data_IF_662478210773
#
_entry.id   IF_662478210773
#
_cell.length_a   1.000
_cell.length_b   1.000
_cell.length_c   1.000
_cell.angle_alpha   90.00
_cell.angle_beta   90.00
_cell.angle_gamma   90.00
#
_symmetry.space_group_name_H-M   'P 1'
#
loop_
_entity.id
_entity.type
_entity.pdbx_description
1 polymer ?
#
# COMPACT_ATOMS: atom_id res chain seq x y z
N UNK A 1 -28.02 -19.66 -6.08
CA UNK A 1 -27.25 -20.26 -5.43
C UNK A 1 -26.00 -18.62 -5.58
N UNK A 2 -25.65 -17.89 -4.66
CA UNK A 2 -25.01 -16.62 -4.54
C UNK A 2 -23.49 -17.37 -5.43
N UNK A 3 -23.71 -16.30 -6.24
CA UNK A 3 -21.99 -16.76 -7.28
C UNK A 3 -20.90 -16.27 -6.14
N UNK A 4 -20.29 -17.03 -5.53
CA UNK A 4 -19.03 -16.81 -4.07
C UNK A 4 -17.72 -16.28 -4.79
N UNK A 5 -18.47 -15.27 -5.39
CA UNK A 5 -17.23 -14.38 -6.31
C UNK A 5 -16.23 -14.23 -5.06
N UNK A 6 -14.59 -14.43 -5.36
CA UNK A 6 -13.51 -14.66 -4.72
C UNK A 6 -13.75 -13.32 -4.18
N UNK A 7 -13.54 -12.74 -2.88
CA UNK A 7 -13.13 -11.79 -2.16
C UNK A 7 -11.60 -10.99 -2.85
N UNK A 8 -11.92 -9.73 -3.06
CA UNK A 8 -10.77 -8.95 -3.43
C UNK A 8 -10.11 -8.28 -2.21
N UNK A 9 -8.90 -8.09 -1.45
CA UNK A 9 -8.06 -7.66 -0.69
C UNK A 9 -7.04 -6.66 -1.67
N UNK A 10 -7.66 -5.17 -1.45
CA UNK A 10 -6.52 -3.98 -1.72
C UNK A 10 -5.94 -3.77 -0.54
N UNK A 11 -4.42 -3.41 -0.71
CA UNK A 11 -3.35 -3.13 0.19
C UNK A 11 -2.88 -1.37 -0.86
N UNK A 12 -2.90 -0.49 0.04
CA UNK A 12 -2.89 1.10 -0.30
C UNK A 12 -1.24 1.29 0.06
N UNK A 13 -0.73 2.42 -1.10
CA UNK A 13 0.57 2.43 -0.54
C UNK A 13 0.87 3.37 0.59
N UNK A 14 2.35 3.70 0.58
CA UNK A 14 2.25 4.91 1.76
C UNK A 14 1.62 6.13 2.17
N UNK A 15 1.21 6.55 3.35
CA UNK A 15 0.04 7.75 3.52
C UNK A 15 -1.31 7.58 2.16
N UNK A 16 -1.35 6.70 2.02
CA UNK A 16 -2.78 6.25 1.22
C UNK A 16 -4.06 5.88 2.28
N UNK A 17 -4.82 5.85 2.32
CA UNK A 17 -6.33 4.88 2.58
C UNK A 17 -7.19 4.40 1.78
N UNK A 18 -8.44 3.92 2.12
CA UNK A 18 -8.99 3.30 0.86
C UNK A 18 -9.55 4.44 0.20
N UNK A 19 -9.42 5.33 -0.04
CA UNK A 19 -10.34 6.67 -0.79
C UNK A 19 -9.08 6.20 -1.94
N UNK A 20 -7.65 5.66 -1.92
CA UNK A 20 -6.85 5.58 -3.61
C UNK A 20 -7.64 4.74 -4.15
N UNK A 21 -8.30 3.63 -3.60
CA UNK A 21 -9.07 3.03 -4.42
C UNK A 21 -10.12 3.06 -4.71
N UNK A 22 -11.27 4.12 -4.08
CA UNK A 22 -12.35 4.62 -4.47
C UNK A 22 -13.60 4.27 -5.55
N UNK A 23 -12.87 4.63 -7.20
CA UNK A 23 -13.27 4.21 -7.90
C UNK A 23 -13.11 3.03 -8.47
N UNK A 24 -12.40 2.08 -8.14
CA UNK A 24 -12.05 0.42 -8.19
C UNK A 24 -13.14 0.03 -7.36
N UNK A 25 -13.28 0.37 -5.76
CA UNK A 25 -14.35 -0.49 -5.00
C UNK A 25 -15.74 -0.24 -5.92
N UNK A 26 -16.50 1.22 -6.37
CA UNK A 26 -17.12 1.20 -6.62
C UNK A 26 -17.69 0.43 -7.94
N UNK A 27 -16.74 0.04 -8.85
CA UNK A 27 -16.80 -0.53 -10.11
C UNK A 27 -16.64 -2.20 -9.51
N UNK A 28 -15.90 -2.72 -8.58
CA UNK A 28 -15.42 -4.01 -8.33
C UNK A 28 -17.05 -4.68 -7.54
N UNK A 29 -17.25 -3.99 -6.32
CA UNK A 29 -17.93 -4.20 -5.20
C UNK A 29 -19.00 -5.07 -5.32
N UNK A 30 -19.87 -4.38 -6.85
CA UNK A 30 -21.06 -4.92 -7.60
C UNK A 30 -21.07 -6.52 -7.54
N UNK A 31 -19.70 -7.11 -8.04
CA UNK A 31 -19.39 -8.35 -8.94
C UNK A 31 -18.78 -9.54 -7.59
N UNK A 32 -17.98 -8.97 -6.18
CA UNK A 32 -17.62 -9.44 -5.47
C UNK A 32 -17.15 -8.40 -4.22
N UNK A 33 -16.83 -9.07 -2.94
CA UNK A 33 -16.81 -8.88 -1.30
C UNK A 33 -15.40 -7.76 -1.80
N UNK A 34 -15.08 -6.93 -1.20
CA UNK A 34 -13.69 -5.84 -1.41
C UNK A 34 -13.47 -5.27 -0.03
N UNK A 35 -12.22 -5.61 0.42
CA UNK A 35 -11.80 -5.28 1.51
C UNK A 35 -10.62 -4.57 1.26
N UNK A 36 -10.33 -3.14 2.07
CA UNK A 36 -9.07 -2.49 2.11
C UNK A 36 -8.47 -2.77 3.28
N UNK A 37 -6.90 -3.51 3.34
CA UNK A 37 -6.02 -3.75 4.19
C UNK A 37 -5.69 -2.28 4.64
N UNK A 38 -5.45 -1.82 6.30
CA UNK A 38 -5.08 -0.81 6.43
C UNK A 38 -3.44 -0.79 6.92
N UNK A 39 -2.50 -0.27 6.32
CA UNK A 39 -1.07 -0.44 6.52
C UNK A 39 -0.36 0.31 7.83
N UNK A 40 -1.30 0.95 8.28
CA UNK A 40 -0.97 2.48 9.73
C UNK A 40 -0.73 1.61 10.86
N UNK A 41 -1.12 0.50 11.15
CA UNK A 41 -1.03 -0.59 12.36
C UNK A 41 0.39 -1.11 13.05
N UNK A 42 1.42 -1.17 12.16
CA UNK A 42 2.57 -1.68 12.41
C UNK A 42 4.37 -0.82 11.89
N UNK A 43 5.73 -1.39 12.15
CA UNK A 43 6.22 -0.62 11.60
C UNK A 43 7.38 -1.72 10.90
N UNK A 44 6.69 -2.81 10.35
CA UNK A 44 7.41 -3.82 9.70
C UNK A 44 6.43 -4.06 8.98
N UNK A 45 6.94 -4.74 7.47
CA UNK A 45 6.25 -5.63 6.59
C UNK A 45 5.49 -6.45 7.14
N UNK A 46 6.00 -7.71 8.05
CA UNK A 46 6.03 -8.94 8.72
C UNK A 46 5.08 -8.18 9.67
N UNK A 47 4.96 -7.02 10.11
CA UNK A 47 3.77 -6.81 11.36
C UNK A 47 2.65 -6.32 10.41
N UNK A 48 2.10 -5.39 9.38
CA UNK A 48 1.10 -4.82 8.75
C UNK A 48 0.95 -5.76 8.02
N UNK A 49 1.89 -7.11 7.19
CA UNK A 49 1.20 -8.23 6.83
C UNK A 49 -0.15 -9.23 7.83
N UNK A 50 0.60 -9.11 8.86
CA UNK A 50 -0.18 -10.04 10.20
C UNK A 50 -1.17 -9.24 10.17
N UNK A 51 -1.52 -8.29 10.58
CA UNK A 51 -2.76 -7.45 10.82
C UNK A 51 -4.02 -7.58 9.61
N UNK A 52 -3.16 -7.42 8.17
CA UNK A 52 -3.83 -7.58 7.15
C UNK A 52 -4.85 -8.53 6.99
N UNK A 53 -3.83 -9.83 7.07
CA UNK A 53 -4.46 -11.62 7.28
C UNK A 53 -4.85 -11.75 8.27
N UNK A 54 -5.30 -11.21 9.53
CA UNK A 54 -6.14 -11.58 10.77
C UNK A 54 -7.14 -10.95 10.55
N UNK A 55 -7.72 -9.93 9.61
CA UNK A 55 -9.03 -9.57 9.19
C UNK A 55 -9.43 -10.04 7.44
N UNK A 56 -8.44 -10.58 6.94
CA UNK A 56 -9.09 -10.78 5.43
C UNK A 56 -9.76 -11.85 5.18
N UNK A 57 -10.37 -11.94 4.18
CA UNK A 57 -11.05 -13.58 3.93
C UNK A 57 -10.18 -14.82 3.97
N UNK A 58 -10.88 -16.09 4.41
CA UNK A 58 -10.00 -17.22 4.25
C UNK A 58 -9.12 -17.21 2.86
N UNK A 59 -10.01 -17.21 1.72
CA UNK A 59 -9.56 -17.26 0.51
C UNK A 59 -9.46 -16.19 -0.21
N UNK A 60 -8.67 -15.62 -0.91
CA UNK A 60 -9.01 -13.88 -1.42
C UNK A 60 -8.02 -13.64 -2.50
N UNK A 61 -8.55 -12.72 -3.83
CA UNK A 61 -7.47 -12.05 -5.02
C UNK A 61 -6.83 -10.96 -3.78
N UNK A 62 -5.59 -10.62 -4.26
CA UNK A 62 -5.05 -9.54 -3.61
C UNK A 62 -4.20 -8.92 -4.84
N UNK A 63 -4.48 -7.36 -4.33
CA UNK A 63 -3.81 -6.40 -5.26
C UNK A 63 -3.16 -4.78 -4.32
N UNK A 64 -1.79 -5.03 -4.46
CA UNK A 64 -1.04 -4.26 -3.76
C UNK A 64 -0.35 -2.72 -4.43
N UNK A 65 -0.62 -1.72 -4.17
CA UNK A 65 0.03 -0.55 -5.05
C UNK A 65 1.29 -0.06 -4.33
N UNK A 66 2.30 0.39 -5.07
CA UNK A 66 3.54 0.55 -4.41
C UNK A 66 3.65 -0.33 -2.95
N UNK A 67 3.73 0.46 -1.83
CA UNK A 67 3.67 -0.14 -0.33
C UNK A 67 2.69 -1.34 -0.04
N UNK A 68 1.80 -1.51 -0.72
CA UNK A 68 0.81 -2.56 -0.73
C UNK A 68 1.61 -3.80 -1.14
N UNK A 69 2.58 -3.58 -2.48
CA UNK A 69 3.21 -4.72 -2.80
C UNK A 69 4.44 -5.62 -2.47
N UNK A 70 5.16 -4.58 -1.39
CA UNK A 70 5.94 -4.69 -0.31
C UNK A 70 5.00 -5.64 0.39
N UNK A 71 4.09 -5.52 1.08
CA UNK A 71 3.01 -5.80 2.16
C UNK A 71 2.61 -7.20 1.56
N UNK A 72 2.04 -7.37 0.00
CA UNK A 72 1.96 -7.99 -0.49
C UNK A 72 2.45 -9.24 -0.65
N UNK A 73 3.38 -8.98 -1.15
CA UNK A 73 4.47 -10.37 -1.26
C UNK A 73 5.37 -10.96 0.47
N UNK A 74 4.87 -10.14 1.70
CA UNK A 74 4.86 -10.74 2.77
C UNK A 74 3.60 -11.69 3.06
N UNK A 75 2.42 -10.95 3.13
CA UNK A 75 1.26 -11.76 2.97
C UNK A 75 1.39 -12.78 2.46
N UNK A 76 1.92 -13.19 1.04
CA UNK A 76 2.36 -14.31 0.18
C UNK A 76 3.33 -15.71 1.07
N UNK A 77 4.14 -14.83 1.79
CA UNK A 77 5.25 -15.29 2.51
C UNK A 77 4.77 -16.38 3.93
N UNK A 78 3.42 -15.17 4.14
CA UNK A 78 3.17 -15.56 5.85
C UNK A 78 1.85 -16.88 5.41
N UNK A 79 1.12 -16.87 4.39
CA UNK A 79 -0.35 -17.29 4.03
C UNK A 79 -0.40 -17.66 2.36
N UNK A 80 0.19 -18.51 1.76
CA UNK A 80 0.20 -18.52 0.19
C UNK A 80 -0.84 -19.16 -0.47
N UNK A 81 -1.37 -19.84 0.65
CA UNK A 81 -2.62 -21.05 -0.16
C UNK A 81 -3.80 -20.21 0.27
N UNK A 82 -4.02 -19.27 1.05
CA UNK A 82 -4.85 -17.91 0.99
C UNK A 82 -4.98 -17.28 0.03
N UNK A 83 -3.90 -16.56 -1.05
CA UNK A 83 -3.86 -16.13 -1.82
C UNK A 83 -4.22 -16.55 -2.91
N UNK A 84 -5.42 -16.22 -3.94
CA UNK A 84 -5.82 -17.29 -5.46
C UNK A 84 -5.48 -16.63 -6.10
N UNK A 85 -5.32 -15.39 -6.19
CA UNK A 85 -4.60 -14.41 -7.32
C UNK A 85 -4.36 -13.46 -6.83
N UNK A 86 -2.50 -12.83 -7.43
CA UNK A 86 -2.46 -11.34 -7.26
C UNK A 86 -2.03 -10.08 -7.95
N UNK A 87 -2.43 -9.24 -7.80
CA UNK A 87 -2.11 -7.86 -9.18
C UNK A 87 -0.89 -6.85 -8.42
N UNK A 88 0.11 -6.61 -8.67
CA UNK A 88 1.21 -5.90 -8.24
C UNK A 88 0.95 -4.52 -9.35
N UNK A 89 0.67 -3.31 -8.31
CA UNK A 89 0.57 -2.53 -9.07
C UNK A 89 1.79 -1.33 -9.06
N UNK A 90 2.14 -1.07 -9.74
CA UNK A 90 3.40 -0.05 -9.81
C UNK A 90 4.28 -0.35 -8.37
N UNK A 91 5.05 -0.91 -8.11
CA UNK A 91 5.83 -1.74 -7.14
C UNK A 91 7.15 -2.04 -7.84
N UNK A 92 7.71 -2.73 -6.27
CA UNK A 92 9.19 -3.04 -6.51
C UNK A 92 9.41 -4.18 -5.82
N UNK A 93 10.23 -5.38 -6.01
CA UNK A 93 11.05 -6.45 -5.36
C UNK A 93 12.15 -6.03 -4.75
N UNK A 94 12.54 -4.90 -4.80
CA UNK A 94 13.98 -4.55 -4.60
C UNK A 94 14.07 -4.21 -3.22
N UNK A 95 14.91 -4.66 -2.04
CA UNK A 95 15.51 -3.83 -0.99
C UNK A 95 15.31 -1.93 -1.16
N UNK A 96 15.54 -1.14 -0.11
CA UNK A 96 15.77 -0.08 -0.18
C UNK A 96 17.09 0.11 -0.60
N UNK A 97 17.42 1.44 -1.58
CA UNK A 97 18.73 1.48 -1.91
C UNK A 97 19.29 2.54 -0.59
N UNK A 98 20.55 2.53 -0.34
CA UNK A 98 21.00 3.46 0.77
C UNK A 98 20.57 4.83 0.44
N UNK A 99 20.74 4.98 -0.89
CA UNK A 99 20.23 7.36 -1.11
C UNK A 99 18.77 7.53 -1.14
N UNK A 100 17.76 6.01 -0.85
CA UNK A 100 16.72 6.04 -0.71
C UNK A 100 15.73 6.62 0.46
N UNK A 101 17.10 4.93 1.35
CA UNK A 101 16.66 5.52 2.67
C UNK A 101 16.90 6.22 3.38
N UNK A 102 17.95 7.23 3.04
CA UNK A 102 18.11 8.90 3.13
C UNK A 102 17.18 9.68 3.51
N UNK A 103 17.00 9.57 1.60
CA UNK A 103 15.75 10.00 0.88
C UNK A 103 14.44 10.12 1.95
N UNK A 104 13.70 9.07 2.45
CA UNK A 104 12.45 8.72 3.43
C UNK A 104 13.07 9.29 4.65
N UNK A 105 14.23 9.20 5.20
CA UNK A 105 14.45 10.21 6.93
C UNK A 105 14.60 11.35 6.62
N UNK A 106 14.46 11.94 5.38
CA UNK A 106 14.37 13.55 5.45
C UNK A 106 13.14 14.01 5.16
N UNK A 107 11.95 13.06 4.49
CA UNK A 107 10.87 13.19 4.23
C UNK A 107 10.02 12.88 5.73
N UNK A 108 10.74 11.83 6.78
CA UNK A 108 10.35 11.69 8.15
C UNK A 108 10.49 13.30 9.00
N UNK A 109 11.90 14.02 8.74
CA UNK A 109 11.97 15.20 9.28
C UNK A 109 11.55 16.19 8.82
N UNK A 110 11.08 16.43 7.50
CA UNK A 110 9.78 17.42 7.23
C UNK A 110 8.54 16.85 7.66
N UNK A 111 8.22 15.85 7.81
CA UNK A 111 6.79 15.43 8.62
C UNK A 111 6.55 15.70 10.16
N UNK A 112 7.87 15.82 10.55
CA UNK A 112 7.99 16.43 11.78
C UNK A 112 7.77 17.81 11.84
N UNK A 113 8.45 18.29 11.30
CA UNK A 113 8.51 19.80 11.22
C UNK A 113 7.72 20.54 10.77
N UNK A 114 6.84 20.29 9.40
CA UNK A 114 5.99 20.61 8.59
C UNK A 114 4.61 19.85 8.33
N UNK A 115 4.50 18.50 9.40
CA UNK A 115 3.11 17.88 9.03
C UNK A 115 3.40 16.96 7.62
N UNK A 116 2.63 16.16 7.92
CA UNK A 116 2.57 14.73 6.57
C UNK A 116 1.60 15.69 5.26
N UNK A 117 1.32 16.71 5.58
CA UNK A 117 0.42 17.57 4.33
C UNK A 117 1.49 18.38 3.43
N UNK A 118 2.69 19.34 4.10
CA UNK A 118 4.08 19.29 3.72
C UNK A 118 4.92 17.99 2.95
N UNK A 119 4.90 16.65 3.20
CA UNK A 119 5.54 15.87 2.97
C UNK A 119 4.60 15.53 1.48
N UNK A 120 3.12 15.40 1.65
CA UNK A 120 2.59 14.97 0.39
C UNK A 120 2.38 15.73 -0.68
N UNK A 121 2.49 16.99 -0.13
CA UNK A 121 2.84 18.11 -1.65
C UNK A 121 4.33 18.21 -1.87
N UNK A 122 5.23 17.63 -1.36
CA UNK A 122 6.71 17.47 -1.97
C UNK A 122 6.58 16.33 -2.69
N UNK A 123 5.85 15.53 -2.75
CA UNK A 123 5.53 14.20 -3.60
C UNK A 123 4.82 14.66 -4.48
N UNK A 124 3.91 15.20 -4.65
CA UNK A 124 2.93 14.88 -5.90
C UNK A 124 3.42 14.91 -7.02
N UNK A 125 4.62 15.12 -7.91
CA UNK A 125 5.19 15.43 -8.77
C UNK A 125 5.56 14.06 -9.15
N UNK A 126 6.01 13.24 -8.22
CA UNK A 126 6.25 11.99 -8.35
C UNK A 126 4.55 10.71 -8.57
N UNK A 127 3.55 11.22 -7.83
CA UNK A 127 2.52 10.74 -7.35
C UNK A 127 1.09 10.75 -8.51
N UNK A 128 1.43 12.18 -8.93
CA UNK A 128 0.38 12.49 -10.71
C UNK A 128 1.03 12.97 -11.73
N UNK A 129 0.43 12.42 -12.86
CA UNK A 129 0.90 13.03 -14.20
C UNK A 129 0.74 14.95 -14.42
N UNK A 130 1.63 15.49 -14.92
CA UNK A 130 2.09 16.85 -14.92
C UNK A 130 0.35 17.40 -15.40
N UNK A 131 -0.16 17.24 -15.99
CA UNK A 131 -1.36 17.64 -16.53
C UNK A 131 -2.67 18.08 -15.75
N UNK A 132 -2.17 17.24 -14.50
CA UNK A 132 -2.90 17.31 -13.69
C UNK A 132 -2.39 17.78 -11.98
N UNK A 133 -1.50 18.58 -12.30
CA UNK A 133 -0.92 19.37 -10.66
C UNK A 133 -2.02 20.45 -10.67
N UNK A 134 -2.34 20.91 -11.49
CA UNK A 134 -3.59 22.39 -11.45
C UNK A 134 -5.30 21.66 -10.74
N UNK A 135 -5.38 20.72 -11.00
CA UNK A 135 -6.39 19.90 -10.67
C UNK A 135 -5.97 20.01 -8.13
N UNK A 136 -7.08 21.49 -7.91
CA UNK A 136 -7.39 21.69 -6.51
C UNK A 136 -7.88 20.31 -5.95
N UNK A 137 -9.15 19.75 -6.65
CA UNK A 137 -9.38 18.90 -5.66
C UNK A 137 -9.04 17.20 -5.73
N UNK A 138 -8.31 17.18 -6.80
CA UNK A 138 -7.21 16.15 -6.80
C UNK A 138 -6.26 16.19 -5.81
N UNK A 139 -5.98 17.29 -5.78
CA UNK A 139 -4.27 17.59 -5.17
C UNK A 139 -5.10 17.39 -3.05
N UNK A 140 -5.80 18.34 -3.39
CA UNK A 140 -6.57 18.09 -1.83
C UNK A 140 -7.22 16.79 -1.49
N UNK A 141 -7.62 15.34 -1.86
CA UNK A 141 -7.76 14.90 -1.91
C UNK A 141 -6.30 13.65 -0.97
N UNK A 142 -5.48 13.92 -2.13
CA UNK A 142 -4.21 13.00 -1.75
C UNK A 142 -4.03 13.56 -0.41
N UNK A 143 -3.51 15.05 -0.21
CA UNK A 143 -3.41 15.72 0.82
C UNK A 143 -4.14 15.09 2.49
N UNK A 144 -5.62 15.38 2.34
CA UNK A 144 -6.48 14.42 2.82
C UNK A 144 -5.75 12.93 3.20
N UNK A 145 -6.09 12.58 2.57
CA UNK A 145 -5.08 10.94 2.92
C UNK A 145 -4.08 11.00 3.79
N UNK A 146 -3.15 11.75 3.61
CA UNK A 146 -1.69 11.53 4.05
C UNK A 146 -2.57 12.15 5.55
N UNK A 147 -3.44 13.49 5.50
CA UNK A 147 -3.35 13.41 7.25
C UNK A 147 -4.48 12.96 7.83
N UNK A 148 -5.00 12.15 7.59
CA UNK A 148 -5.88 10.58 8.25
C UNK A 148 -4.70 10.27 8.45
N UNK A 149 -4.21 9.55 7.80
CA UNK A 149 -2.96 8.47 8.24
C UNK A 149 -2.29 9.04 9.31
N UNK A 150 -1.34 10.14 9.27
CA UNK A 150 -1.20 11.26 10.45
C UNK A 150 -0.05 10.69 10.41
N UNK A 151 1.20 11.51 11.33
CA UNK A 151 2.49 11.81 11.67
C UNK A 151 3.04 10.53 12.10
N UNK A 152 2.50 9.80 12.91
CA UNK A 152 3.49 8.45 13.56
C UNK A 152 3.13 7.08 12.71
N UNK A 153 1.64 7.09 12.00
CA UNK A 153 1.51 6.08 11.06
C UNK A 153 2.75 6.11 9.91
N UNK A 154 3.00 7.31 9.49
CA UNK A 154 3.86 7.59 8.11
C UNK A 154 5.23 7.51 8.79
N UNK A 155 5.64 7.50 10.04
CA UNK A 155 6.92 7.15 10.70
C UNK A 155 6.91 5.79 10.55
N UNK A 156 6.20 4.79 11.06
CA UNK A 156 6.21 3.75 10.99
C UNK A 156 6.63 3.01 9.40
N UNK A 157 5.49 3.69 8.52
CA UNK A 157 4.94 3.16 7.29
C UNK A 157 6.76 3.44 6.95
N UNK A 158 7.24 4.40 7.05
CA UNK A 158 8.67 4.97 6.39
C UNK A 158 9.43 3.80 6.99
N UNK A 159 9.96 3.55 8.27
CA UNK A 159 10.58 2.44 8.83
C UNK A 159 10.43 1.05 8.11
N UNK A 160 8.98 0.69 7.85
CA UNK A 160 9.21 -0.67 7.55
C UNK A 160 9.36 -0.81 5.86
N UNK A 161 9.30 0.23 5.53
CA UNK A 161 9.91 0.02 4.31
C UNK A 161 11.08 0.15 3.80
N UNK A 162 11.95 1.19 4.80
CA UNK A 162 13.62 1.35 4.40
C UNK A 162 14.07 -0.33 4.80
N UNK A 163 13.59 -0.97 6.27
CA UNK A 163 13.66 -2.60 6.58
C UNK A 163 13.09 -3.12 5.86
N UNK A 164 12.81 -3.31 4.16
CA UNK A 164 12.12 -4.13 3.59
C UNK A 164 13.12 -5.01 3.01
N UNK A 165 12.89 -6.37 2.81
CA UNK A 165 13.44 -7.23 2.36
C UNK A 165 13.83 -7.15 1.10
N UNK A 166 15.11 -8.14 0.09
CA UNK A 166 15.11 -8.21 -1.62
C UNK A 166 14.33 -9.28 -1.43
N UNK A 167 13.46 -9.08 -2.52
CA UNK A 167 12.48 -10.13 -2.48
C UNK A 167 12.08 -10.43 -4.20
N UNK A 168 13.37 -10.24 -4.61
CA UNK A 168 13.50 -10.38 -6.29
C UNK A 168 14.09 -12.51 -6.00
N UNK A 169 14.46 -12.92 -5.54
CA UNK A 169 14.62 -13.97 -4.94
C UNK A 169 12.97 -15.24 -4.46
N UNK A 170 12.20 -14.19 -4.19
CA UNK A 170 10.93 -14.70 -3.80
C UNK A 170 10.11 -14.70 -4.79
N UNK A 171 10.04 -13.95 -6.11
CA UNK A 171 9.14 -14.07 -6.91
C UNK A 171 9.00 -14.81 -7.62
N UNK A 172 9.97 -15.84 -7.51
CA UNK A 172 9.81 -17.36 -8.28
C UNK A 172 8.79 -18.11 -7.30
N UNK A 173 8.70 -17.79 -6.44
CA UNK A 173 8.35 -18.96 -5.05
C UNK A 173 6.82 -18.55 -5.30
N UNK A 174 6.22 -16.91 -6.03
CA UNK A 174 5.09 -16.97 -6.12
C UNK A 174 4.09 -17.80 -7.19
N UNK A 175 3.21 -19.03 -7.14
CA UNK A 175 2.77 -19.98 -7.75
C UNK A 175 0.93 -19.50 -8.32
N UNK A 176 0.65 -19.26 -7.31
CA UNK A 176 -1.04 -18.04 -7.89
C UNK A 176 -0.74 -17.77 -9.26
N UNK A 177 -1.74 -17.51 -9.93
CA UNK A 177 -1.94 -16.08 -11.12
C UNK A 177 -1.23 -14.64 -10.80
N UNK A 178 -0.52 -14.61 -10.99
CA UNK A 178 -0.11 -12.78 -11.05
C UNK A 178 -0.84 -12.14 -12.46
#
# INVERSE_FOLDING_TARGET
>A
MANDALPLVLVPGLLCTADLFAHQIEAIKRDRPVLVADPAGADSMAGIARTALAIAPPRFALAGLSMGGYIAFEMLRQSPDRIARLALLDTNARADRPEQSEQRRKLVELGRKEGVAAVQRALLSFLIHPSRMDEAALIARIVRMAEDVGLAAFERQQAAIIARPDNRGFLKEITCPT
#
